data_IF_491572002496
#
_entry.id   IF_491572002496
#
_cell.length_a   1.000
_cell.length_b   1.000
_cell.length_c   1.000
_cell.angle_alpha   90.00
_cell.angle_beta   90.00
_cell.angle_gamma   90.00
#
_symmetry.space_group_name_H-M   'P 1'
#
loop_
_entity.id
_entity.type
_entity.pdbx_description
1 polymer ?
#
# COMPACT_ATOMS: atom_id res chain seq x y z
N UNK A 1 -3.13 -9.19 19.18
CA UNK A 1 -3.04 -9.07 17.50
C UNK A 1 -3.03 -10.34 16.60
N UNK A 2 -3.18 -10.75 15.71
CA UNK A 2 -2.96 -11.73 14.73
C UNK A 2 -1.87 -11.68 14.05
N UNK A 3 -0.79 -12.82 14.05
CA UNK A 3 0.24 -12.62 13.53
C UNK A 3 0.57 -12.37 12.37
N UNK A 4 -0.40 -13.08 11.36
CA UNK A 4 -1.15 -13.05 10.20
C UNK A 4 -2.43 -11.82 10.03
N UNK A 5 -1.98 -10.92 9.37
CA UNK A 5 -3.67 -9.86 8.55
C UNK A 5 -3.40 -10.13 6.93
N UNK A 6 -4.61 -10.14 6.83
CA UNK A 6 -4.66 -10.47 5.27
C UNK A 6 -4.70 -9.07 4.82
N UNK A 7 -3.88 -8.76 3.59
CA UNK A 7 -4.12 -7.43 2.93
C UNK A 7 -5.37 -7.24 2.78
N UNK A 8 -5.70 -5.76 2.44
CA UNK A 8 -7.58 -5.53 2.14
C UNK A 8 -7.52 -5.12 0.18
N UNK A 9 -6.41 -5.36 -0.14
CA UNK A 9 -5.92 -5.18 -1.83
C UNK A 9 -6.27 -6.84 -2.63
N UNK A 10 -6.42 -7.81 -1.51
CA UNK A 10 -6.68 -9.08 -2.29
C UNK A 10 -8.09 -9.15 -3.14
N UNK A 11 -7.71 -10.11 -4.08
CA UNK A 11 -8.99 -10.16 -5.07
C UNK A 11 -9.93 -11.56 -4.85
N UNK A 12 -9.14 -12.74 -4.44
CA UNK A 12 -9.60 -14.38 -4.54
C UNK A 12 -9.23 -14.18 -3.31
N UNK A 13 -9.37 -16.04 -3.11
CA UNK A 13 -9.69 -16.94 -1.84
C UNK A 13 -8.14 -17.18 -1.46
N UNK A 14 -6.62 -16.71 -1.86
CA UNK A 14 -5.79 -17.51 -1.55
C UNK A 14 -5.00 -15.53 -1.24
N UNK A 15 -5.26 -15.17 -0.42
CA UNK A 15 -5.13 -14.10 0.25
C UNK A 15 -3.31 -13.88 0.68
N UNK A 16 -3.25 -12.67 0.30
CA UNK A 16 -1.72 -12.33 1.13
C UNK A 16 -1.52 -11.47 2.11
N UNK A 17 -0.30 -11.87 2.88
CA UNK A 17 -0.88 -11.56 4.28
C UNK A 17 1.21 -10.73 4.44
N UNK A 18 0.25 -9.31 5.79
CA UNK A 18 1.03 -8.78 6.31
C UNK A 18 1.71 -9.61 7.72
N UNK A 19 2.99 -10.24 8.15
CA UNK A 19 3.27 -10.35 9.16
C UNK A 19 3.48 -9.35 10.57
N UNK A 20 2.44 -9.27 11.37
CA UNK A 20 1.96 -7.89 11.88
C UNK A 20 3.28 -8.14 13.35
N UNK A 21 4.10 -9.40 13.48
CA UNK A 21 5.15 -9.41 14.09
C UNK A 21 6.43 -8.92 13.60
N UNK A 22 6.46 -8.59 12.76
CA UNK A 22 8.01 -8.53 11.62
C UNK A 22 8.60 -6.97 12.52
N UNK A 23 9.41 -6.58 12.68
CA UNK A 23 9.99 -5.50 13.12
C UNK A 23 9.59 -4.10 12.78
N UNK A 24 9.03 -3.24 13.28
CA UNK A 24 8.10 -1.83 13.05
C UNK A 24 8.79 -0.97 11.94
N UNK A 25 10.70 -1.07 12.22
CA UNK A 25 11.13 -0.53 10.97
C UNK A 25 11.03 -1.39 9.68
N UNK A 26 11.08 -2.45 9.69
CA UNK A 26 10.85 -3.25 8.09
C UNK A 26 9.41 -3.21 7.53
N UNK A 27 8.35 -3.11 8.67
CA UNK A 27 6.73 -2.88 8.37
C UNK A 27 7.10 -1.13 8.02
N UNK A 28 7.91 -0.20 8.59
CA UNK A 28 7.75 1.14 8.27
C UNK A 28 8.41 1.27 6.72
N UNK A 29 9.03 0.50 6.74
CA UNK A 29 10.19 0.84 5.07
C UNK A 29 9.33 0.28 3.98
N UNK A 30 8.42 -0.92 4.46
CA UNK A 30 7.80 -1.58 3.19
C UNK A 30 6.94 -0.81 2.92
N UNK A 31 6.12 -0.22 3.82
CA UNK A 31 4.83 0.74 3.73
C UNK A 31 5.42 1.77 2.92
N UNK A 32 6.63 2.30 3.22
CA UNK A 32 7.11 3.78 2.70
C UNK A 32 7.38 3.40 1.19
N UNK A 33 8.26 2.31 0.97
CA UNK A 33 8.17 2.14 -0.61
C UNK A 33 7.67 2.00 -1.31
N UNK A 34 6.44 1.23 -1.12
CA UNK A 34 5.10 1.09 -1.53
C UNK A 34 4.21 2.58 -1.80
N UNK A 35 3.88 3.21 -0.77
CA UNK A 35 3.87 4.30 -0.92
C UNK A 35 4.23 5.51 -1.86
N UNK A 36 5.76 5.60 -1.92
CA UNK A 36 6.53 6.28 -2.67
C UNK A 36 6.83 5.65 -4.34
N UNK A 37 6.34 4.62 -4.51
CA UNK A 37 6.60 4.10 -5.68
C UNK A 37 5.25 4.85 -6.50
N UNK A 38 4.22 4.63 -6.28
CA UNK A 38 3.06 5.08 -6.27
C UNK A 38 2.97 7.09 -6.52
N UNK A 39 3.41 7.10 -5.71
CA UNK A 39 3.54 8.96 -5.64
C UNK A 39 4.40 9.30 -7.13
N UNK A 40 5.93 8.85 -7.00
CA UNK A 40 6.66 8.51 -8.31
C UNK A 40 6.07 8.37 -9.87
N UNK A 41 5.03 7.41 -9.59
CA UNK A 41 4.20 7.57 -11.18
C UNK A 41 3.55 8.35 -11.27
N UNK A 42 2.40 8.97 -10.48
CA UNK A 42 1.46 9.92 -10.23
C UNK A 42 2.29 10.91 -10.42
N UNK A 43 3.47 11.22 -10.04
CA UNK A 43 4.44 12.57 -10.40
C UNK A 43 4.64 12.57 -12.01
N UNK A 44 5.18 11.82 -12.40
CA UNK A 44 5.31 11.54 -13.73
C UNK A 44 4.52 11.59 -14.59
N UNK A 45 3.36 11.01 -14.18
CA UNK A 45 2.03 11.37 -15.21
C UNK A 45 1.60 12.55 -15.24
N UNK A 46 1.43 12.97 -14.15
CA UNK A 46 1.14 14.75 -14.08
C UNK A 46 2.09 15.74 -14.46
N UNK A 47 3.23 15.52 -14.72
CA UNK A 47 4.39 16.20 -15.19
C UNK A 47 4.16 16.25 -17.11
N UNK A 48 3.34 14.81 -17.36
CA UNK A 48 2.90 14.66 -19.02
C UNK A 48 2.17 15.20 -19.49
N UNK A 49 2.20 16.57 -20.01
CA UNK A 49 0.71 17.42 -20.16
C UNK A 49 0.34 16.74 -21.39
N UNK A 50 0.22 15.41 -21.89
CA UNK A 50 -0.23 15.08 -22.84
C UNK A 50 -0.24 13.59 -23.08
N UNK A 51 -1.45 12.95 -21.80
CA UNK A 51 -1.61 11.76 -21.86
C UNK A 51 -2.55 11.58 -22.88
N UNK A 52 -2.81 10.99 -23.90
CA UNK A 52 -3.41 10.59 -25.09
C UNK A 52 -3.80 8.90 -24.17
N UNK A 53 -4.30 9.68 -23.44
CA UNK A 53 -5.05 8.08 -22.69
C UNK A 53 -6.48 8.03 -22.82
N UNK A 54 -6.61 6.67 -23.79
CA UNK A 54 -8.65 6.48 -23.44
C UNK A 54 -8.87 6.44 -21.88
N UNK A 55 -10.51 6.35 -21.66
CA UNK A 55 -10.74 6.05 -20.30
C UNK A 55 -10.39 5.72 -19.06
N UNK A 56 -10.20 3.87 -20.20
CA UNK A 56 -10.12 2.55 -20.07
C UNK A 56 -8.43 2.41 -19.33
N UNK A 57 -7.20 3.56 -19.98
CA UNK A 57 -6.32 2.93 -19.36
C UNK A 57 -5.87 4.26 -18.12
N UNK A 58 -6.65 5.33 -17.79
CA UNK A 58 -6.72 6.09 -15.93
C UNK A 58 -7.08 4.87 -15.38
N UNK A 59 -8.45 4.15 -15.56
CA UNK A 59 -8.87 3.31 -15.09
C UNK A 59 -8.11 2.24 -14.28
N UNK A 60 -7.41 1.95 -15.34
CA UNK A 60 -6.26 0.97 -15.49
C UNK A 60 -5.41 1.38 -14.22
N UNK A 61 -4.48 2.17 -14.63
CA UNK A 61 -3.75 3.14 -13.68
C UNK A 61 -4.37 3.40 -12.10
N UNK A 62 -5.54 3.71 -11.91
CA UNK A 62 -6.16 3.94 -10.84
C UNK A 62 -5.84 3.04 -9.88
N UNK A 63 -6.59 1.69 -10.86
CA UNK A 63 -7.14 0.58 -10.09
C UNK A 63 -5.54 -0.23 -9.83
N UNK A 64 -4.02 0.25 -10.33
CA UNK A 64 -3.07 -0.51 -10.83
C UNK A 64 -2.15 0.44 -9.19
N UNK A 65 -2.86 1.84 -8.84
CA UNK A 65 -2.05 2.77 -7.81
C UNK A 65 -3.00 2.17 -6.52
N UNK A 66 -4.24 1.48 -6.55
CA UNK A 66 -4.73 1.39 -5.62
C UNK A 66 -4.17 0.16 -4.77
N UNK A 67 -3.63 -0.91 -5.18
CA UNK A 67 -3.18 -2.19 -4.65
C UNK A 67 -2.21 -1.69 -3.68
N UNK A 68 -1.37 -1.12 -4.36
CA UNK A 68 0.05 -0.49 -3.57
C UNK A 68 -0.50 0.19 -2.50
N UNK A 69 -1.28 0.86 -2.54
CA UNK A 69 -1.66 2.12 -1.59
C UNK A 69 -2.06 1.54 -0.06
N UNK A 70 -3.41 0.88 -1.20
CA UNK A 70 -4.27 -0.11 0.35
C UNK A 70 -3.10 -1.32 1.20
N UNK A 71 -2.09 -1.82 0.70
CA UNK A 71 -1.26 -2.58 0.91
C UNK A 71 -0.10 -1.81 1.97
N UNK A 72 -0.07 -0.59 1.52
CA UNK A 72 0.72 0.51 2.46
C UNK A 72 0.11 1.06 3.74
N UNK A 73 -1.06 1.11 3.76
CA UNK A 73 -1.80 1.40 4.42
C UNK A 73 -2.24 0.43 5.56
N UNK A 74 -2.45 -0.98 4.91
CA UNK A 74 -2.60 -2.22 5.71
C UNK A 74 -1.26 -2.05 6.77
N UNK A 75 -0.26 -1.99 6.30
CA UNK A 75 1.08 -1.69 7.01
C UNK A 75 1.18 -1.00 8.07
N UNK A 76 0.37 0.28 7.75
CA UNK A 76 0.70 1.77 8.58
C UNK A 76 -0.07 1.61 9.69
N UNK A 77 -1.31 0.70 9.51
CA UNK A 77 -2.40 0.26 10.58
C UNK A 77 -1.62 -0.78 10.89
N UNK A 78 -0.83 -1.89 11.22
CA UNK A 78 -0.10 -2.56 11.86
C UNK A 78 0.70 -1.55 12.85
N UNK A 79 1.18 -1.05 12.24
CA UNK A 79 2.25 -0.10 13.37
C UNK A 79 1.58 0.92 13.93
N UNK A 80 0.34 1.57 13.86
CA UNK A 80 0.07 2.46 14.58
C UNK A 80 -0.33 1.51 15.70
N UNK A 81 -1.28 0.26 15.12
CA UNK A 81 -2.19 -0.67 16.54
C UNK A 81 -0.78 -1.06 17.70
N UNK A 82 0.12 -0.92 16.99
CA UNK A 82 1.20 -1.33 18.34
C UNK A 82 1.86 -0.42 18.89
N UNK A 83 1.98 1.16 18.49
CA UNK A 83 2.48 1.75 18.68
C UNK A 83 1.24 2.54 19.87
N UNK A 84 0.09 1.99 19.72
CA UNK A 84 -1.01 2.19 20.78
C UNK A 84 -0.91 1.28 21.95
N UNK A 85 -0.20 -0.09 21.61
CA UNK A 85 -0.31 -0.95 22.69
C UNK A 85 0.99 -0.92 23.47
N UNK A 86 2.41 -0.16 22.98
CA UNK A 86 3.11 0.21 24.28
C UNK A 86 2.94 1.32 24.84
N UNK A 87 3.38 0.29 26.49
CA UNK A 87 3.29 1.46 27.82
C UNK A 87 3.79 2.77 27.65
N UNK A 88 3.14 3.35 28.07
CA UNK A 88 3.47 5.06 27.96
C UNK A 88 4.84 5.06 29.07
#
# INVERSE_FOLDING_TARGET
MNKYMALTSNADDQPLFVDTTAPLHILLDTAGYRIRAVTQLLENLAMRGDIPSDSVVLQDFAQLCCIPLRDGCDMLDVIARRLDAEPA
#
